data_IF_583876776173
#
_entry.id   IF_583876776173
#
_cell.length_a   1.000
_cell.length_b   1.000
_cell.length_c   1.000
_cell.angle_alpha   90.00
_cell.angle_beta   90.00
_cell.angle_gamma   90.00
#
_symmetry.space_group_name_H-M   'P 1'
#
loop_
_entity.id
_entity.type
_entity.pdbx_description
1 polymer ?
#
# COMPACT_ATOMS: atom_id res chain seq x y z
N UNK A 1 14.66 -27.74 -34.51
CA UNK A 1 13.64 -28.13 -33.50
C UNK A 1 12.36 -27.56 -34.36
N UNK A 2 11.62 -28.58 -34.57
CA UNK A 2 9.88 -28.01 -35.71
C UNK A 2 9.11 -27.26 -34.27
N UNK A 3 8.59 -26.23 -34.97
CA UNK A 3 8.00 -24.99 -34.56
C UNK A 3 6.53 -25.54 -34.07
N UNK A 4 6.07 -25.12 -33.58
CA UNK A 4 4.47 -25.64 -32.66
C UNK A 4 3.40 -25.47 -33.96
N UNK A 5 2.53 -26.50 -34.07
CA UNK A 5 1.45 -26.48 -35.38
C UNK A 5 0.71 -25.57 -35.10
N UNK A 6 0.20 -24.27 -36.21
CA UNK A 6 -0.70 -23.45 -35.78
C UNK A 6 -1.79 -23.90 -35.67
N UNK A 7 -2.14 -23.19 -34.45
CA UNK A 7 -3.66 -23.41 -33.96
C UNK A 7 -5.15 -22.80 -34.64
N UNK A 8 -6.34 -22.90 -34.02
CA UNK A 8 -7.46 -22.00 -34.25
C UNK A 8 -7.40 -20.68 -33.76
N UNK A 9 -7.38 -20.05 -34.50
CA UNK A 9 -7.73 -18.09 -33.62
C UNK A 9 -8.91 -18.60 -32.72
N UNK A 10 -9.05 -17.89 -31.62
CA UNK A 10 -9.72 -17.80 -30.37
C UNK A 10 -11.05 -16.65 -30.38
N UNK A 11 -10.91 -15.71 -31.82
CA UNK A 11 -11.95 -14.84 -31.99
C UNK A 11 -13.10 -16.24 -32.28
N UNK A 12 -14.42 -15.19 -31.60
CA UNK A 12 -15.92 -15.95 -32.49
C UNK A 12 -15.78 -16.42 -33.50
N UNK A 13 -16.31 -16.96 -34.62
CA UNK A 13 -16.54 -17.73 -35.54
C UNK A 13 -15.34 -17.19 -36.61
N UNK A 14 -13.66 -17.13 -36.10
CA UNK A 14 -12.86 -16.76 -37.22
C UNK A 14 -12.03 -18.06 -37.37
N UNK A 15 -12.12 -18.20 -38.91
CA UNK A 15 -11.66 -19.36 -39.29
C UNK A 15 -9.98 -19.16 -39.29
N UNK A 16 -9.05 -18.13 -39.07
CA UNK A 16 -8.53 -17.79 -39.23
C UNK A 16 -7.34 -18.99 -38.07
N UNK A 17 -5.74 -19.25 -38.52
CA UNK A 17 -4.94 -20.28 -37.58
C UNK A 17 -3.66 -19.18 -37.09
N UNK A 18 -3.03 -19.04 -36.00
CA UNK A 18 -2.57 -18.51 -35.39
C UNK A 18 -1.04 -19.67 -34.59
N UNK A 19 0.55 -19.26 -35.19
CA UNK A 19 1.11 -19.79 -33.97
C UNK A 19 1.24 -18.95 -32.81
N UNK A 20 0.87 -17.46 -32.73
CA UNK A 20 0.99 -16.82 -31.61
C UNK A 20 0.52 -17.41 -29.90
N UNK A 21 1.32 -17.05 -29.11
CA UNK A 21 1.40 -17.48 -28.06
C UNK A 21 -0.02 -17.04 -27.26
N UNK A 22 -0.66 -15.63 -27.62
CA UNK A 22 -1.85 -15.20 -27.11
C UNK A 22 -3.15 -16.11 -27.96
N UNK A 23 -3.26 -16.77 -29.03
CA UNK A 23 -4.39 -17.70 -29.72
C UNK A 23 -4.80 -16.68 -30.77
N UNK A 24 -4.91 -15.46 -30.88
CA UNK A 24 -5.11 -14.79 -32.20
C UNK A 24 -4.29 -14.74 -33.21
N UNK A 25 -5.24 -15.04 -34.44
CA UNK A 25 -4.68 -14.39 -35.77
C UNK A 25 -4.70 -12.85 -36.13
N UNK A 26 -3.99 -13.06 -37.34
CA UNK A 26 -2.96 -10.84 -37.05
C UNK A 26 -4.23 -10.43 -37.40
N UNK A 27 -5.31 -10.68 -37.95
CA UNK A 27 -6.35 -9.98 -37.91
C UNK A 27 -7.30 -9.63 -36.50
N UNK A 28 -6.72 -10.70 -35.41
CA UNK A 28 -7.40 -10.38 -34.14
C UNK A 28 -6.27 -10.00 -33.32
N UNK A 29 -5.36 -9.77 -33.65
CA UNK A 29 -4.05 -9.28 -32.65
C UNK A 29 -4.40 -8.53 -31.30
N UNK A 30 -5.33 -7.21 -31.96
CA UNK A 30 -5.63 -6.51 -31.23
C UNK A 30 -6.87 -6.96 -29.92
N UNK A 31 -7.38 -7.90 -29.81
CA UNK A 31 -7.93 -9.02 -29.04
C UNK A 31 -7.27 -9.70 -27.90
N UNK A 32 -5.50 -9.69 -28.23
CA UNK A 32 -5.15 -10.10 -27.42
C UNK A 32 -4.57 -9.27 -25.91
N UNK A 33 -5.39 -8.19 -25.73
CA UNK A 33 -5.19 -7.23 -24.82
C UNK A 33 -4.49 -8.20 -23.44
N UNK A 34 -3.30 -7.93 -22.68
CA UNK A 34 -3.12 -8.63 -21.49
C UNK A 34 -3.56 -7.78 -20.85
N UNK A 35 -4.27 -8.72 -20.11
CA UNK A 35 -5.23 -7.56 -18.53
C UNK A 35 -3.65 -7.25 -17.75
N UNK A 36 -3.36 -5.91 -18.04
CA UNK A 36 -2.77 -5.15 -16.99
C UNK A 36 -3.17 -5.28 -15.53
N UNK A 37 -2.00 -5.90 -14.97
CA UNK A 37 -2.38 -6.19 -13.30
C UNK A 37 -2.50 -4.71 -12.71
N UNK A 38 -3.77 -4.22 -12.42
CA UNK A 38 -3.72 -2.67 -11.28
C UNK A 38 -2.16 -2.76 -10.83
N UNK A 39 -1.68 -1.75 -11.14
CA UNK A 39 -0.68 -1.13 -9.79
C UNK A 39 -0.81 -1.40 -8.91
N UNK A 40 -0.62 -2.42 -7.90
CA UNK A 40 -1.16 -2.74 -6.46
C UNK A 40 -0.12 -1.59 -5.66
N UNK A 41 0.00 -0.02 -6.18
CA UNK A 41 -0.15 0.85 -5.17
C UNK A 41 -1.26 0.28 -4.06
N UNK A 42 -1.22 0.08 -3.06
CA UNK A 42 -1.51 -0.84 -2.00
C UNK A 42 -1.95 0.71 -1.26
N UNK A 43 -3.11 1.14 -1.65
CA UNK A 43 -3.27 2.88 -0.89
C UNK A 43 -3.54 2.37 0.87
N UNK A 44 -2.54 3.00 1.35
CA UNK A 44 -2.29 3.03 2.77
C UNK A 44 -0.99 2.40 3.63
N UNK A 45 -0.32 2.36 3.22
CA UNK A 45 1.09 1.76 3.92
C UNK A 45 1.79 1.06 3.50
N UNK A 46 1.77 0.29 2.20
CA UNK A 46 2.81 -0.40 1.64
C UNK A 46 3.17 -1.62 2.03
N UNK A 47 2.42 -2.58 2.91
CA UNK A 47 2.43 -4.11 2.67
C UNK A 47 3.41 -4.41 3.73
N UNK A 48 4.67 -5.75 3.39
CA UNK A 48 5.15 -6.03 4.89
C UNK A 48 6.80 -5.31 4.94
N UNK A 49 6.94 -4.32 4.32
CA UNK A 49 7.84 -3.22 4.63
C UNK A 49 7.54 -2.44 6.21
N UNK A 50 6.07 -1.83 5.92
CA UNK A 50 5.84 -0.77 6.40
C UNK A 50 4.96 -1.64 8.28
N UNK A 51 4.39 -3.30 7.67
CA UNK A 51 4.45 -4.05 8.95
C UNK A 51 5.68 -4.01 10.00
N UNK A 52 6.88 -4.27 9.52
CA UNK A 52 8.21 -4.38 9.80
C UNK A 52 8.54 -3.19 10.74
N UNK A 53 8.49 -1.93 9.94
CA UNK A 53 8.37 -0.52 10.55
C UNK A 53 7.44 -0.06 11.76
N UNK A 54 6.31 -0.71 11.71
CA UNK A 54 5.39 -0.36 12.32
C UNK A 54 5.67 -1.03 14.10
N UNK A 55 6.00 -2.58 13.80
CA UNK A 55 6.38 -2.76 14.73
C UNK A 55 7.77 -2.79 15.76
N UNK A 56 8.59 -2.36 14.91
CA UNK A 56 9.67 -1.67 15.52
C UNK A 56 9.48 -0.29 16.06
N UNK A 57 8.56 0.42 15.38
CA UNK A 57 8.47 1.60 16.46
C UNK A 57 7.87 1.22 17.77
N UNK A 58 6.59 0.37 17.58
CA UNK A 58 5.93 -0.01 18.94
C UNK A 58 6.90 -0.71 19.69
N UNK A 59 7.92 -1.31 19.69
CA UNK A 59 8.91 -2.02 20.61
C UNK A 59 9.92 -0.66 20.69
N UNK A 60 10.21 0.01 19.85
CA UNK A 60 10.96 1.30 20.81
C UNK A 60 10.35 1.94 21.56
N UNK A 61 9.15 1.71 21.47
CA UNK A 61 8.37 2.59 22.38
C UNK A 61 7.46 2.60 23.47
N UNK A 62 8.10 0.84 23.65
CA UNK A 62 7.84 -0.12 24.95
C UNK A 62 6.31 -0.33 24.80
N UNK A 63 5.34 0.08 23.08
CA UNK A 63 3.85 0.54 23.64
C UNK A 63 3.47 1.01 24.25
N UNK A 64 4.09 1.98 24.73
CA UNK A 64 3.40 3.05 25.61
C UNK A 64 3.35 4.46 24.49
N UNK A 65 2.03 5.25 24.75
CA UNK A 65 1.78 6.40 24.00
C UNK A 65 2.77 7.64 24.03
N UNK A 66 3.70 7.54 22.78
CA UNK A 66 4.71 9.04 22.97
C UNK A 66 4.29 10.02 22.52
N UNK A 67 2.42 10.67 22.41
CA UNK A 67 2.12 11.91 22.07
C UNK A 67 2.63 12.69 23.21
N UNK A 68 2.64 13.97 22.65
CA UNK A 68 3.31 15.00 23.31
C UNK A 68 3.13 15.29 24.99
N UNK A 69 1.16 15.28 24.70
CA UNK A 69 0.91 15.31 26.10
C UNK A 69 0.97 14.71 27.00
N UNK A 70 0.86 13.48 26.55
CA UNK A 70 1.34 12.00 27.56
C UNK A 70 2.72 12.02 28.06
N UNK A 71 3.30 12.50 27.19
CA UNK A 71 5.04 12.98 27.68
C UNK A 71 4.97 14.12 28.64
N UNK A 72 4.45 14.97 28.66
CA UNK A 72 4.21 16.51 29.28
C UNK A 72 3.87 16.06 31.10
N UNK A 73 2.33 15.11 30.58
CA UNK A 73 2.03 15.24 31.75
C UNK A 73 2.60 13.57 32.79
N UNK A 74 3.53 12.89 31.64
CA UNK A 74 4.03 12.08 32.59
C UNK A 74 2.95 10.98 33.07
N UNK A 75 2.05 10.17 32.08
CA UNK A 75 0.53 9.49 31.95
C UNK A 75 1.41 8.34 30.88
N UNK A 76 1.14 7.06 31.91
CA UNK A 76 1.73 6.05 30.50
C UNK A 76 0.11 5.61 30.52
N UNK A 77 0.19 5.22 29.39
CA UNK A 77 -0.83 5.07 28.39
C UNK A 77 -0.50 4.09 27.15
N UNK A 78 -1.31 3.06 27.17
CA UNK A 78 -1.09 1.63 26.35
C UNK A 78 -1.06 2.49 24.73
N UNK A 79 -0.38 2.38 24.06
CA UNK A 79 0.18 2.58 22.48
C UNK A 79 -0.74 1.64 21.75
N UNK A 80 -1.73 2.00 20.80
CA UNK A 80 -2.18 0.99 19.44
C UNK A 80 -1.92 1.37 18.27
N UNK A 81 -1.72 2.26 17.94
CA UNK A 81 -1.48 2.80 16.74
C UNK A 81 -0.15 3.25 16.14
N UNK A 82 0.32 3.36 15.08
CA UNK A 82 1.39 4.45 14.63
C UNK A 82 1.24 5.60 14.25
N UNK A 83 1.69 6.44 14.14
CA UNK A 83 1.32 7.74 13.88
C UNK A 83 2.57 8.75 13.47
N UNK A 84 2.40 9.40 12.51
CA UNK A 84 3.11 10.15 11.93
C UNK A 84 3.36 11.87 12.64
N UNK A 85 4.49 12.29 13.03
CA UNK A 85 4.50 13.12 13.85
C UNK A 85 4.73 14.64 13.13
N UNK A 86 5.24 14.45 12.14
CA UNK A 86 4.60 15.69 10.63
C UNK A 86 3.95 14.55 9.63
N UNK A 87 2.49 14.85 10.03
CA UNK A 87 1.72 14.46 8.80
C UNK A 87 2.45 14.14 7.33
N UNK A 88 2.05 13.27 6.66
CA UNK A 88 2.09 13.00 5.25
C UNK A 88 1.65 14.17 4.45
N UNK A 89 0.83 15.16 4.63
CA UNK A 89 0.02 15.75 3.84
C UNK A 89 0.92 17.21 4.28
N UNK A 90 1.82 16.99 4.78
CA UNK A 90 2.56 18.03 4.95
C UNK A 90 4.34 18.36 4.87
N UNK A 91 4.90 17.04 3.97
CA UNK A 91 5.92 16.83 3.86
C UNK A 91 6.58 15.40 4.54
N UNK A 92 5.63 15.12 5.46
CA UNK A 92 6.21 14.04 6.60
C UNK A 92 6.26 12.54 5.29
N UNK A 93 7.46 12.10 6.22
CA UNK A 93 7.78 10.42 5.43
C UNK A 93 7.52 9.10 6.36
N UNK A 94 8.14 7.84 5.54
CA UNK A 94 8.38 6.87 6.65
C UNK A 94 9.03 6.56 7.11
N UNK A 95 9.55 7.20 7.92
CA UNK A 95 10.96 7.57 8.47
C UNK A 95 10.73 7.28 10.38
N UNK A 96 11.45 6.22 11.04
CA UNK A 96 11.98 5.98 12.36
C UNK A 96 11.69 7.23 13.26
N UNK A 97 12.34 8.10 12.35
CA UNK A 97 12.40 9.01 13.56
C UNK A 97 11.00 10.19 13.26
N UNK A 98 10.25 9.92 12.18
CA UNK A 98 8.80 10.48 12.02
C UNK A 98 7.84 9.83 12.55
N UNK A 99 7.99 8.50 13.02
CA UNK A 99 6.78 7.68 13.93
C UNK A 99 7.01 8.04 14.92
N UNK A 100 5.95 7.78 15.80
CA UNK A 100 5.67 7.39 17.07
C UNK A 100 4.43 6.94 17.26
N UNK A 101 4.25 5.67 18.64
CA UNK A 101 3.77 4.49 18.85
C UNK A 101 2.43 6.16 20.04
N UNK A 102 1.02 5.94 19.65
CA UNK A 102 0.32 6.68 19.84
C UNK A 102 -1.20 5.78 20.60
N UNK A 103 -1.80 6.43 21.47
CA UNK A 103 -3.10 5.57 21.93
C UNK A 103 -4.11 6.18 20.98
N UNK A 104 -5.26 5.28 20.82
CA UNK A 104 -6.55 5.88 20.20
C UNK A 104 -7.23 7.21 19.99
N UNK A 105 -7.15 7.64 21.87
CA UNK A 105 -7.81 8.44 21.72
C UNK A 105 -6.93 9.98 21.45
N UNK A 106 -5.60 9.35 22.37
CA UNK A 106 -4.58 10.74 21.52
C UNK A 106 -4.40 11.12 19.80
N UNK A 107 -4.51 9.75 19.01
CA UNK A 107 -4.46 9.75 17.69
C UNK A 107 -5.98 10.48 17.13
N UNK A 108 -6.96 10.44 17.81
CA UNK A 108 -8.04 10.64 17.11
C UNK A 108 -7.97 12.48 17.45
N UNK A 109 -7.44 12.39 18.60
CA UNK A 109 -7.50 14.14 19.34
C UNK A 109 -6.49 15.28 18.64
N UNK A 110 -5.31 14.32 17.57
CA UNK A 110 -4.42 15.13 17.07
C UNK A 110 -4.95 15.18 15.50
N UNK A 111 -5.59 14.37 14.78
CA UNK A 111 -6.08 14.18 14.02
C UNK A 111 -7.37 15.39 13.63
N UNK A 112 -8.28 15.70 15.12
CA UNK A 112 -9.21 16.77 14.90
C UNK A 112 -8.76 18.04 15.01
N UNK A 113 -7.09 18.12 15.45
CA UNK A 113 -6.48 19.36 15.57
C UNK A 113 -5.82 19.70 14.29
N UNK A 114 -5.49 18.87 13.45
CA UNK A 114 -4.76 19.05 12.19
C UNK A 114 -6.03 18.92 11.13
N UNK A 115 -7.32 18.62 11.20
CA UNK A 115 -8.23 19.23 10.14
C UNK A 115 -8.33 20.57 10.59
N UNK A 116 -8.37 21.10 11.64
CA UNK A 116 -9.25 22.42 12.07
C UNK A 116 -8.32 23.59 11.90
N UNK A 117 -7.29 23.32 12.32
CA UNK A 117 -5.88 24.18 12.06
C UNK A 117 -5.96 25.58 12.92
N UNK A 118 -5.24 25.59 14.24
CA UNK A 118 -4.80 26.52 15.10
C UNK A 118 -3.53 26.99 14.13
#
# INVERSE_FOLDING_TARGET
MPTSPPRPCRAPMCAGKTTHKHGYCDKHADQAVAWKKPDHKRSGRGGRPWRRLRDAVMRRDRYLCQCDDCIKESRITPAHEVDHIIPLSRGGKDLMSNLRAISRDCHKRKTNREKWGD
#
